data_IF_156219513621
#
_entry.id   IF_156219513621
#
_cell.length_a   1.000
_cell.length_b   1.000
_cell.length_c   1.000
_cell.angle_alpha   90.00
_cell.angle_beta   90.00
_cell.angle_gamma   90.00
#
_symmetry.space_group_name_H-M   'P 1'
#
loop_
_entity.id
_entity.type
_entity.pdbx_description
1 polymer ?
#
# COMPACT_ATOMS: atom_id res chain seq x y z
N UNK A 1 2.91 0.24 -6.27
CA UNK A 1 2.19 1.74 -7.29
C UNK A 1 2.97 3.13 -7.42
N UNK A 2 2.83 3.52 -8.89
CA UNK A 2 3.95 4.23 -9.44
C UNK A 2 2.77 4.90 -10.75
N UNK A 3 3.41 5.57 -11.23
CA UNK A 3 2.81 6.88 -12.39
C UNK A 3 2.92 5.56 -13.60
N UNK A 4 1.53 5.88 -14.37
CA UNK A 4 1.46 5.15 -15.36
C UNK A 4 2.50 5.64 -16.58
N UNK A 5 3.17 6.42 -16.91
CA UNK A 5 4.04 6.85 -17.49
C UNK A 5 5.85 6.62 -17.40
N UNK A 6 5.78 5.96 -15.77
CA UNK A 6 7.16 5.63 -15.32
C UNK A 6 7.78 4.50 -16.21
N UNK A 7 9.10 4.90 -16.43
CA UNK A 7 9.74 3.96 -17.39
C UNK A 7 9.61 2.38 -16.68
N UNK A 8 9.19 2.24 -15.61
CA UNK A 8 8.45 0.78 -15.14
C UNK A 8 6.95 0.43 -15.22
N UNK A 9 6.40 1.01 -15.84
CA UNK A 9 4.86 1.38 -15.49
C UNK A 9 4.20 0.16 -16.83
N UNK A 10 5.33 0.20 -17.70
CA UNK A 10 5.06 -1.19 -19.18
C UNK A 10 5.78 -2.63 -18.49
N UNK A 11 6.03 -2.53 -17.28
CA UNK A 11 6.49 -3.78 -16.69
C UNK A 11 5.59 -4.75 -16.56
N UNK A 12 5.86 -5.93 -16.91
CA UNK A 12 4.51 -7.36 -15.92
C UNK A 12 4.76 -7.56 -14.50
N UNK A 13 6.23 -7.44 -13.61
CA UNK A 13 6.73 -7.17 -13.07
C UNK A 13 7.74 -6.75 -12.39
N UNK A 14 7.97 -6.71 -11.39
CA UNK A 14 9.14 -5.31 -10.54
C UNK A 14 10.11 -6.13 -9.70
N UNK A 15 10.98 -5.87 -9.43
CA UNK A 15 12.18 -6.32 -8.32
C UNK A 15 12.76 -5.06 -7.53
N UNK A 16 13.73 -5.56 -6.57
CA UNK A 16 14.21 -4.37 -5.71
C UNK A 16 15.05 -3.87 -7.13
N UNK A 17 15.91 -5.01 -7.97
CA UNK A 17 17.54 -3.61 -8.71
C UNK A 17 16.38 -2.47 -9.33
N UNK A 18 15.14 -3.01 -9.67
CA UNK A 18 14.52 -1.69 -10.52
C UNK A 18 14.08 -0.64 -10.11
N UNK A 19 13.98 -0.15 -8.85
CA UNK A 19 13.99 0.33 -7.81
C UNK A 19 14.77 1.25 -7.30
N UNK A 20 16.24 1.22 -7.46
CA UNK A 20 16.80 1.65 -6.98
C UNK A 20 17.44 3.35 -7.80
N UNK A 21 17.18 3.83 -8.79
CA UNK A 21 16.97 4.76 -9.48
C UNK A 21 15.73 5.51 -8.95
N UNK A 22 14.44 4.85 -8.02
CA UNK A 22 13.18 6.11 -8.01
C UNK A 22 13.51 6.03 -6.74
N UNK A 23 11.81 7.03 -6.47
CA UNK A 23 12.19 7.41 -5.15
C UNK A 23 11.18 7.08 -4.55
N UNK A 24 10.95 6.75 -3.32
CA UNK A 24 10.22 5.82 -2.81
C UNK A 24 9.25 6.97 -1.73
N UNK A 25 7.89 7.28 -1.90
CA UNK A 25 6.77 7.43 -1.34
C UNK A 25 6.29 6.86 0.12
N UNK A 26 6.99 7.24 1.16
CA UNK A 26 6.31 6.33 2.30
C UNK A 26 5.86 7.75 3.39
N UNK A 27 4.85 6.59 3.95
CA UNK A 27 4.03 7.28 5.07
C UNK A 27 5.00 7.15 6.09
N UNK A 28 5.18 9.07 6.94
CA UNK A 28 6.10 9.48 7.94
C UNK A 28 5.95 8.77 9.10
N UNK A 29 4.57 8.16 9.45
CA UNK A 29 4.61 7.89 10.70
C UNK A 29 3.51 6.47 10.41
N UNK A 30 4.23 5.00 10.32
CA UNK A 30 3.26 4.14 9.94
C UNK A 30 3.24 3.44 11.53
N UNK A 31 2.24 2.80 12.00
CA UNK A 31 1.46 2.49 12.49
C UNK A 31 0.98 0.94 12.43
N UNK A 32 1.35 0.17 13.67
CA UNK A 32 1.17 -1.23 13.80
C UNK A 32 0.29 -1.29 15.15
N UNK A 33 -0.49 -1.75 15.12
CA UNK A 33 -1.25 -2.01 16.88
C UNK A 33 -0.55 -2.87 17.86
N UNK A 34 0.05 -3.87 16.95
CA UNK A 34 0.67 -4.76 17.83
C UNK A 34 2.25 -5.03 17.93
N UNK A 35 3.06 -3.54 17.37
CA UNK A 35 4.35 -3.49 17.23
C UNK A 35 4.91 -2.11 18.20
N UNK A 36 5.50 -2.08 18.91
CA UNK A 36 6.31 -1.10 19.60
C UNK A 36 6.79 -0.01 18.02
N UNK A 37 6.45 1.41 18.17
CA UNK A 37 7.03 2.19 17.14
C UNK A 37 8.30 2.20 16.52
N UNK A 38 9.51 2.06 17.44
CA UNK A 38 11.03 1.71 17.38
C UNK A 38 10.66 0.34 15.69
N UNK A 39 9.94 -0.65 16.72
CA UNK A 39 10.30 -2.26 15.43
C UNK A 39 9.44 -1.47 13.99
N UNK A 40 8.03 -0.43 14.42
CA UNK A 40 7.60 -0.48 13.04
C UNK A 40 8.01 0.75 11.89
N UNK A 41 8.91 1.63 12.71
CA UNK A 41 10.21 2.21 12.04
C UNK A 41 11.01 1.52 11.14
N UNK A 42 11.57 0.72 12.07
CA UNK A 42 12.74 0.08 11.27
C UNK A 42 12.07 -1.02 10.20
N UNK A 43 11.02 -1.63 10.08
CA UNK A 43 10.47 -3.32 8.95
C UNK A 43 10.12 -1.79 8.22
N UNK A 44 9.50 -0.85 7.82
CA UNK A 44 8.88 0.11 6.95
C UNK A 44 9.22 0.94 6.83
N UNK A 45 10.56 1.81 7.10
CA UNK A 45 11.47 2.30 7.06
C UNK A 45 12.71 2.02 7.08
N UNK A 46 13.18 1.23 6.53
CA UNK A 46 14.50 1.01 6.48
C UNK A 46 15.36 1.81 6.01
N UNK A 47 16.59 2.20 7.06
CA UNK A 47 17.63 3.08 6.15
C UNK A 47 18.36 2.52 5.09
N UNK A 48 18.30 1.34 4.33
CA UNK A 48 19.37 1.06 3.01
C UNK A 48 18.28 1.36 1.94
N UNK A 49 16.86 2.09 1.93
CA UNK A 49 16.49 3.07 1.14
C UNK A 49 17.07 4.42 1.19
N UNK A 50 18.08 5.12 0.15
CA UNK A 50 18.53 6.13 0.19
C UNK A 50 17.50 6.94 -0.41
N UNK A 51 16.70 7.37 -0.89
CA UNK A 51 16.12 8.10 -1.54
C UNK A 51 14.52 7.81 -1.54
N UNK A 52 13.73 8.53 -0.27
CA UNK A 52 12.80 8.64 0.24
C UNK A 52 11.85 10.20 0.44
N UNK A 53 10.76 9.93 0.41
CA UNK A 53 10.27 11.40 0.77
C UNK A 53 8.82 10.78 1.93
N UNK A 54 8.89 11.54 2.96
CA UNK A 54 7.89 10.75 3.77
C UNK A 54 6.96 12.05 3.95
N UNK A 55 5.52 11.30 4.02
CA UNK A 55 4.44 12.28 3.90
C UNK A 55 3.41 11.53 4.96
N UNK A 56 2.63 12.40 5.86
CA UNK A 56 1.73 12.33 6.47
C UNK A 56 0.53 11.73 5.92
N UNK A 57 0.13 12.37 5.50
CA UNK A 57 -1.17 12.43 4.69
C UNK A 57 -1.55 11.70 3.55
N UNK A 58 -2.30 10.52 3.05
CA UNK A 58 -2.33 9.76 2.28
C UNK A 58 -2.80 10.69 0.49
N UNK A 59 -3.56 11.38 0.85
CA UNK A 59 -3.96 12.44 -0.23
C UNK A 59 -2.69 12.84 -0.86
N UNK A 60 -2.11 13.27 -0.56
CA UNK A 60 -0.81 13.96 -0.33
C UNK A 60 0.45 12.80 -1.03
N UNK A 61 0.36 11.68 -0.87
CA UNK A 61 0.85 10.69 -1.84
C UNK A 61 0.57 10.31 -2.70
N UNK A 62 -0.76 10.49 -3.39
CA UNK A 62 -1.30 9.94 -4.51
C UNK A 62 -0.69 11.49 -5.63
N UNK A 63 -0.90 12.57 -4.96
CA UNK A 63 -0.83 13.39 -5.53
C UNK A 63 0.95 14.06 -5.88
N UNK A 64 1.61 13.17 -5.35
CA UNK A 64 3.11 13.37 -5.38
C UNK A 64 3.16 12.33 -6.81
N UNK A 65 2.59 10.77 -6.79
CA UNK A 65 2.83 9.80 -7.52
C UNK A 65 2.10 10.32 -9.15
N UNK A 66 1.48 10.74 -8.90
CA UNK A 66 0.35 11.89 -10.12
C UNK A 66 1.67 12.87 -10.73
N UNK A 67 2.68 13.35 -10.10
CA UNK A 67 3.20 14.60 -10.26
C UNK A 67 4.46 14.57 -10.75
N UNK A 68 5.15 12.98 -10.21
CA UNK A 68 6.63 12.41 -10.39
C UNK A 68 6.41 10.94 -10.92
N UNK A 69 6.49 10.56 -12.09
CA UNK A 69 7.03 9.36 -12.90
C UNK A 69 7.84 8.38 -12.62
N UNK A 70 9.00 9.21 -11.72
CA UNK A 70 10.53 8.80 -10.89
C UNK A 70 10.16 8.26 -9.59
N UNK A 71 8.86 8.13 -9.11
CA UNK A 71 8.02 7.63 -7.57
C UNK A 71 7.54 6.75 -7.63
N UNK A 72 7.56 5.99 -6.73
CA UNK A 72 6.94 4.63 -6.32
C UNK A 72 6.28 5.18 -5.06
N UNK A 73 5.68 4.04 -4.44
CA UNK A 73 4.96 3.91 -3.32
C UNK A 73 4.54 2.31 -3.25
N UNK A 74 4.77 1.55 -1.77
CA UNK A 74 4.32 0.53 -1.65
C UNK A 74 2.76 0.43 -0.72
N UNK A 75 2.01 -0.59 -0.99
CA UNK A 75 0.47 -0.68 -0.60
C UNK A 75 0.20 -2.21 -1.30
N UNK A 76 -0.59 -2.49 -0.43
CA UNK A 76 -1.89 -3.49 -0.76
C UNK A 76 -2.54 -3.27 -2.04
N UNK A 77 -3.33 -4.12 -2.77
CA UNK A 77 -4.59 -4.32 -3.85
C UNK A 77 -4.91 -2.51 -3.94
N UNK A 78 -4.96 -2.26 -5.05
CA UNK A 78 -6.07 -1.05 -4.20
C UNK A 78 -7.19 -1.03 -5.95
N UNK A 79 -8.39 -0.66 -5.65
CA UNK A 79 -9.25 -0.82 -6.83
C UNK A 79 -8.78 -0.44 -8.34
N UNK A 80 -9.48 -0.99 -9.67
CA UNK A 80 -8.66 -0.75 -10.73
C UNK A 80 -9.04 0.59 -11.38
N UNK A 81 -10.59 1.36 -10.19
CA UNK A 81 -11.22 2.82 -10.70
C UNK A 81 -10.12 3.68 -10.01
N UNK A 82 -9.77 3.63 -8.85
CA UNK A 82 -9.27 4.48 -8.55
C UNK A 82 -7.43 4.60 -9.19
N UNK A 83 -7.14 3.84 -9.34
CA UNK A 83 -5.38 3.65 -10.05
C UNK A 83 -6.31 4.47 -11.30
N UNK A 84 -6.87 4.23 -12.26
CA UNK A 84 -7.22 4.92 -13.13
C UNK A 84 -7.81 6.00 -13.27
N UNK A 85 -8.09 6.39 -12.10
CA UNK A 85 -8.81 8.05 -11.90
C UNK A 85 -7.32 8.75 -11.61
N UNK A 86 -6.40 8.41 -10.91
CA UNK A 86 -5.40 8.50 -10.54
C UNK A 86 -3.97 8.58 -11.40
N UNK A 87 -4.53 7.92 -12.98
CA UNK A 87 -3.49 8.00 -13.64
C UNK A 87 -2.19 6.88 -13.29
N UNK A 88 -2.25 6.04 -12.41
CA UNK A 88 -1.47 5.20 -11.51
C UNK A 88 -1.87 3.80 -12.15
N UNK A 89 -0.54 2.56 -11.87
CA UNK A 89 -0.56 1.79 -12.30
C UNK A 89 -0.19 1.12 -10.76
N UNK A 90 -0.42 -0.50 -10.74
CA UNK A 90 -0.15 -1.01 -9.37
C UNK A 90 0.82 -2.64 -10.25
N UNK A 91 2.26 -2.83 -10.16
CA UNK A 91 2.65 -3.56 -10.41
C UNK A 91 2.74 -4.55 -9.55
N UNK A 92 2.99 -6.57 -9.66
CA UNK A 92 3.31 -7.10 -8.53
C UNK A 92 4.80 -6.74 -8.35
N UNK A 93 5.21 -7.18 -6.79
CA UNK A 93 6.60 -7.32 -7.08
C UNK A 93 7.15 -8.67 -6.70
N UNK A 94 8.42 -9.40 -7.28
CA UNK A 94 8.76 -10.52 -7.51
C UNK A 94 9.41 -10.74 -5.78
N UNK A 95 10.06 -9.79 -5.61
CA UNK A 95 10.64 -10.00 -4.20
C UNK A 95 9.97 -10.28 -3.21
N UNK A 96 8.27 -10.04 -2.63
CA UNK A 96 8.24 -9.75 -1.81
C UNK A 96 7.81 -10.73 -0.33
N UNK A 97 8.59 -10.87 0.24
CA UNK A 97 8.22 -11.60 1.55
C UNK A 97 7.46 -11.31 2.62
N UNK A 98 6.79 -9.80 3.03
CA UNK A 98 6.20 -9.11 3.90
C UNK A 98 4.84 -10.36 3.31
N UNK A 99 4.53 -10.73 4.58
CA UNK A 99 2.77 -10.91 4.38
C UNK A 99 2.31 -9.92 5.77
N UNK A 100 1.27 -9.34 5.23
CA UNK A 100 0.17 -8.75 6.04
C UNK A 100 -0.83 -9.25 6.40
N UNK A 101 -1.12 -9.27 8.00
CA UNK A 101 -2.66 -10.00 8.34
C UNK A 101 -3.62 -8.99 8.51
N UNK A 102 -4.35 -8.62 7.89
CA UNK A 102 -5.69 -7.84 8.48
C UNK A 102 -6.68 -7.90 9.46
N UNK A 103 -7.13 -7.54 10.21
CA UNK A 103 -8.06 -7.99 11.35
C UNK A 103 -9.16 -7.42 11.95
N UNK A 104 -10.19 -7.65 11.71
CA UNK A 104 -11.58 -6.89 12.39
C UNK A 104 -11.61 -7.46 14.08
N UNK A 105 -11.40 -6.08 14.73
CA UNK A 105 -11.17 -6.13 16.15
C UNK A 105 -12.77 -5.40 16.84
N UNK A 106 -13.73 -6.16 17.57
CA UNK A 106 -14.59 -6.05 18.22
C UNK A 106 -14.46 -6.46 19.88
N UNK A 107 -15.17 -5.72 20.33
CA UNK A 107 -15.47 -6.12 22.15
C UNK A 107 -15.82 -7.32 22.20
N UNK A 108 -15.10 -8.47 22.94
CA UNK A 108 -15.53 -10.18 23.01
C UNK A 108 -16.67 -10.02 23.49
N UNK A 109 -18.31 -9.30 24.08
CA UNK A 109 -19.48 -9.30 24.49
C UNK A 109 -20.13 -8.77 23.61
N UNK A 110 -19.38 -8.02 22.04
CA UNK A 110 -20.40 -7.14 21.19
C UNK A 110 -21.09 -8.30 20.74
N UNK A 111 -22.39 -8.07 20.22
CA UNK A 111 -23.31 -9.42 19.40
C UNK A 111 -23.62 -8.48 17.91
N UNK A 112 -22.58 -9.10 17.12
CA UNK A 112 -22.93 -8.77 15.50
C UNK A 112 -24.18 -8.35 15.31
N UNK A 113 -25.01 -7.30 14.55
CA UNK A 113 -26.50 -7.01 14.01
C UNK A 113 -26.24 -7.31 12.66
N UNK A 114 -27.17 -7.41 11.95
CA UNK A 114 -27.59 -7.44 10.73
C UNK A 114 -26.85 -6.53 9.75
N UNK A 115 -26.78 -5.23 10.65
CA UNK A 115 -25.30 -4.76 9.30
C UNK A 115 -24.47 -4.53 9.43
N UNK A 116 -23.60 -5.21 10.79
CA UNK A 116 -21.95 -5.41 10.72
C UNK A 116 -21.79 -6.86 10.13
N UNK A 117 -22.50 -8.11 10.30
CA UNK A 117 -22.56 -9.13 8.89
C UNK A 117 -23.09 -8.43 7.79
N UNK A 118 -23.61 -7.47 7.36
CA UNK A 118 -23.67 -7.44 5.83
C UNK A 118 -22.30 -6.67 5.60
N UNK A 119 -22.09 -5.79 6.20
CA UNK A 119 -20.40 -4.90 6.53
C UNK A 119 -19.12 -6.22 6.03
N UNK A 120 -19.18 -7.14 7.17
CA UNK A 120 -17.97 -8.16 7.18
C UNK A 120 -18.26 -9.25 5.98
N UNK A 121 -19.45 -9.08 5.49
CA UNK A 121 -19.59 -10.11 4.28
C UNK A 121 -18.85 -9.30 2.98
N UNK A 122 -19.55 -8.01 2.95
CA UNK A 122 -18.76 -6.91 2.02
C UNK A 122 -17.03 -6.64 1.63
N UNK A 123 -16.83 -6.65 3.13
CA UNK A 123 -15.29 -6.71 2.98
C UNK A 123 -14.69 -7.92 2.75
N UNK A 124 -15.12 -9.00 3.50
CA UNK A 124 -14.75 -10.36 2.67
C UNK A 124 -14.79 -10.24 0.99
N UNK A 125 -15.82 -10.20 0.67
CA UNK A 125 -16.23 -10.00 -0.96
C UNK A 125 -15.26 -9.03 -2.00
N UNK A 126 -15.21 -7.67 -1.26
CA UNK A 126 -14.06 -6.88 -1.80
C UNK A 126 -12.58 -7.45 -1.52
N UNK A 127 -12.17 -7.88 -0.63
CA UNK A 127 -10.59 -8.55 -0.35
C UNK A 127 -10.83 -9.68 -1.80
N UNK A 128 -12.17 -10.48 -1.53
CA UNK A 128 -11.39 -11.59 -3.00
C UNK A 128 -11.31 -11.32 -4.40
N UNK A 129 -12.38 -10.10 -4.83
CA UNK A 129 -12.01 -9.35 -5.76
C UNK A 129 -10.92 -8.94 -6.20
N UNK A 130 -10.19 -8.15 -5.14
CA UNK A 130 -8.66 -7.33 -4.68
C UNK A 130 -7.48 -8.19 -5.14
N UNK A 131 -7.65 -9.68 -4.92
CA UNK A 131 -6.85 -10.32 -4.61
C UNK A 131 -6.48 -11.56 -5.47
N UNK A 132 -7.77 -11.80 -5.79
CA UNK A 132 -8.15 -13.06 -7.03
C UNK A 132 -8.54 -14.28 -6.14
#
# INVERSE_FOLDING_TARGET
IMNRISVLGSRDTICFADLEDLIEIAHGDPYVPSLPLSAVRQQELPDDVQRRICVFERASQFDLLCANPETYMWVSPIPAELLQRYGLVQKPFADNRKLYKDVLIYQRDYRLSELDKAFITEVCDSRRNCFG
#
